data_IF_583375008776
#
_entry.id   IF_583375008776
#
_cell.length_a   1.000
_cell.length_b   1.000
_cell.length_c   1.000
_cell.angle_alpha   90.00
_cell.angle_beta   90.00
_cell.angle_gamma   90.00
#
_symmetry.space_group_name_H-M   'P 1'
#
loop_
_entity.id
_entity.type
_entity.pdbx_description
1 polymer ?
#
# COMPACT_ATOMS: atom_id res chain seq x y z
N UNK A 1 -8.85 -0.70 22.20
CA UNK A 1 -9.09 -0.09 20.47
C UNK A 1 -10.31 0.38 20.41
N UNK A 2 -10.86 1.03 19.91
CA UNK A 2 -12.51 1.28 19.31
C UNK A 2 -12.60 1.16 18.54
N UNK A 3 -14.03 0.82 18.23
CA UNK A 3 -14.65 0.26 16.76
C UNK A 3 -14.89 1.48 15.70
N UNK A 4 -14.89 2.30 16.41
CA UNK A 4 -14.55 3.56 15.96
C UNK A 4 -13.49 3.91 14.56
N UNK A 5 -12.58 3.20 14.64
CA UNK A 5 -12.13 3.28 13.05
C UNK A 5 -12.70 2.27 12.08
N UNK A 6 -13.34 1.20 12.59
CA UNK A 6 -13.63 0.55 11.26
C UNK A 6 -15.24 1.56 10.85
N UNK A 7 -16.06 1.82 11.92
CA UNK A 7 -17.28 2.37 11.60
C UNK A 7 -17.15 3.80 10.48
N UNK A 8 -15.69 4.18 11.40
CA UNK A 8 -15.56 5.69 10.17
C UNK A 8 -15.26 5.80 8.89
N UNK A 9 -14.69 4.39 8.24
CA UNK A 9 -14.99 3.96 6.43
C UNK A 9 -16.28 3.31 6.31
N UNK A 10 -16.89 4.52 4.70
CA UNK A 10 -17.38 4.11 4.42
C UNK A 10 -17.34 2.61 3.18
N UNK A 11 -17.69 1.44 4.19
CA UNK A 11 -17.17 0.28 3.39
C UNK A 11 -18.21 0.04 2.16
N UNK A 12 -19.72 0.73 2.07
CA UNK A 12 -20.26 0.12 0.56
C UNK A 12 -20.03 1.45 -0.39
N UNK A 13 -18.98 2.31 -0.04
CA UNK A 13 -18.22 3.18 -1.45
C UNK A 13 -17.51 2.41 -1.88
N UNK A 14 -16.52 1.04 -1.44
CA UNK A 14 -15.67 0.28 -1.99
C UNK A 14 -16.18 -0.45 -2.85
N UNK A 15 -15.61 -0.81 -4.23
CA UNK A 15 -15.84 -1.35 -5.16
C UNK A 15 -16.02 -3.33 -4.56
N UNK A 16 -17.08 -3.75 -4.91
CA UNK A 16 -16.54 -5.63 -4.69
C UNK A 16 -16.43 -5.58 -5.96
N UNK A 17 -15.01 -6.29 -6.72
CA UNK A 17 -14.74 -6.88 -7.69
C UNK A 17 -15.41 -7.96 -8.21
N UNK A 18 -15.69 -8.95 -7.76
CA UNK A 18 -16.14 -10.03 -8.14
C UNK A 18 -17.87 -10.48 -8.10
N UNK A 19 -18.62 -9.63 -7.56
CA UNK A 19 -19.79 -9.54 -7.17
C UNK A 19 -20.07 -10.87 -6.34
N UNK A 20 -19.60 -11.50 -6.25
CA UNK A 20 -19.30 -12.77 -5.36
C UNK A 20 -19.57 -12.40 -3.60
N UNK A 21 -20.69 -12.57 -3.04
CA UNK A 21 -21.44 -11.92 -1.53
C UNK A 21 -20.35 -12.26 -0.58
N UNK A 22 -19.49 -12.93 -0.46
CA UNK A 22 -18.24 -13.37 0.35
C UNK A 22 -17.52 -12.30 -0.04
N UNK A 23 -17.13 -11.28 -0.54
CA UNK A 23 -16.28 -10.55 -1.31
C UNK A 23 -16.68 -8.73 -0.63
N UNK A 24 -17.95 -8.66 -0.61
CA UNK A 24 -18.48 -7.61 0.13
C UNK A 24 -17.46 -7.04 1.15
N UNK A 25 -17.36 -5.45 0.44
CA UNK A 25 -16.61 -4.91 1.59
C UNK A 25 -16.98 -4.70 3.12
N UNK A 26 -18.66 -4.79 3.33
CA UNK A 26 -19.24 -4.55 4.64
C UNK A 26 -18.95 -5.85 5.46
N UNK A 27 -18.70 -7.13 4.96
CA UNK A 27 -17.88 -8.34 5.21
C UNK A 27 -16.54 -8.09 6.32
N UNK A 28 -16.35 -7.69 5.25
CA UNK A 28 -14.39 -6.98 5.88
C UNK A 28 -14.76 -5.99 7.59
N UNK A 29 -15.49 -5.02 7.00
CA UNK A 29 -16.28 -4.25 8.33
C UNK A 29 -16.36 -5.22 9.33
N UNK A 30 -17.32 -6.62 9.05
CA UNK A 30 -18.01 -6.84 10.11
C UNK A 30 -16.63 -7.91 11.06
N UNK A 31 -15.99 -8.83 9.73
CA UNK A 31 -14.63 -9.34 10.33
C UNK A 31 -13.98 -8.66 11.29
N UNK A 32 -13.55 -7.50 10.90
CA UNK A 32 -12.59 -6.32 11.50
C UNK A 32 -13.00 -6.27 13.01
N UNK A 33 -14.73 -6.26 12.91
CA UNK A 33 -15.51 -6.02 14.59
C UNK A 33 -14.82 -6.94 15.34
N UNK A 34 -15.47 -8.00 14.46
CA UNK A 34 -14.78 -9.65 15.24
C UNK A 34 -13.90 -9.90 15.95
N UNK A 35 -12.77 -9.84 15.17
CA UNK A 35 -11.06 -9.70 15.61
C UNK A 35 -11.11 -8.14 16.53
N UNK A 36 -11.36 -7.85 16.18
CA UNK A 36 -11.35 -6.67 16.99
C UNK A 36 -11.46 -6.84 19.15
N UNK A 37 -12.68 -7.71 19.18
CA UNK A 37 -13.68 -8.06 20.16
C UNK A 37 -13.19 -9.42 20.89
N UNK A 38 -12.67 -10.31 19.66
CA UNK A 38 -12.44 -12.00 20.11
C UNK A 38 -11.90 -12.04 21.67
N UNK A 39 -12.27 -12.34 22.23
CA UNK A 39 -11.92 -13.50 23.32
C UNK A 39 -11.37 -14.72 23.71
N UNK A 40 -11.69 -15.86 22.57
CA UNK A 40 -11.46 -16.94 22.28
C UNK A 40 -10.30 -16.77 21.27
N UNK A 41 -9.61 -17.96 21.28
CA UNK A 41 -8.84 -18.39 20.09
C UNK A 41 -9.83 -18.89 18.97
N UNK A 42 -10.55 -19.49 19.20
CA UNK A 42 -11.51 -19.78 17.98
C UNK A 42 -12.22 -18.74 17.53
N UNK A 43 -12.16 -17.75 18.32
CA UNK A 43 -13.17 -16.40 17.80
C UNK A 43 -12.07 -15.56 16.83
N UNK A 44 -10.81 -15.21 17.35
CA UNK A 44 -9.65 -14.53 16.80
C UNK A 44 -9.79 -15.49 14.98
N UNK A 45 -10.02 -16.80 15.23
CA UNK A 45 -9.42 -17.41 13.92
C UNK A 45 -10.30 -17.54 13.17
N UNK A 46 -11.70 -17.46 13.28
CA UNK A 46 -13.00 -17.08 12.31
C UNK A 46 -12.98 -16.07 11.90
N UNK A 47 -12.79 -15.00 12.74
CA UNK A 47 -12.33 -13.64 12.24
C UNK A 47 -11.41 -13.70 11.51
N UNK A 48 -10.02 -14.22 11.69
CA UNK A 48 -9.28 -13.84 10.41
C UNK A 48 -9.04 -15.04 9.39
N UNK A 49 -10.17 -16.05 9.06
CA UNK A 49 -10.72 -16.50 8.32
C UNK A 49 -11.39 -16.05 7.37
N UNK A 50 -12.20 -14.99 7.85
CA UNK A 50 -13.18 -14.65 6.78
C UNK A 50 -12.44 -13.26 6.11
N UNK A 51 -11.19 -12.71 6.73
CA UNK A 51 -10.69 -11.70 6.07
C UNK A 51 -9.64 -12.25 4.68
N UNK A 52 -9.61 -13.49 5.78
CA UNK A 52 -8.17 -14.24 4.48
C UNK A 52 -8.95 -15.01 3.24
N UNK A 53 -10.60 -15.29 3.20
CA UNK A 53 -11.09 -15.45 2.80
C UNK A 53 -12.12 -15.22 1.56
N UNK A 54 -12.10 -13.75 1.85
CA UNK A 54 -13.07 -12.91 1.33
C UNK A 54 -12.65 -11.63 0.86
N UNK A 55 -13.54 -10.52 0.97
CA UNK A 55 -13.66 -9.25 0.11
C UNK A 55 -12.26 -8.68 0.84
N UNK A 56 -11.28 -9.00 1.81
CA UNK A 56 -10.04 -8.45 2.16
C UNK A 56 -8.99 -8.96 1.76
N UNK A 57 -8.84 -10.86 1.46
CA UNK A 57 -7.84 -11.34 0.97
C UNK A 57 -8.43 -12.79 0.64
N UNK A 58 -8.55 -13.10 -0.82
CA UNK A 58 -8.42 -14.67 -1.23
C UNK A 58 -7.42 -15.25 -1.00
N UNK A 59 -7.17 -16.06 0.11
CA UNK A 59 -5.70 -16.26 0.13
C UNK A 59 -5.35 -17.86 -0.89
N UNK A 60 -6.50 -18.51 -1.22
CA UNK A 60 -6.67 -19.71 -2.32
C UNK A 60 -6.40 -19.14 -3.18
N UNK A 61 -6.61 -17.98 -4.56
CA UNK A 61 -6.83 -17.73 -4.91
C UNK A 61 -5.05 -16.39 -4.74
N UNK A 62 -4.53 -15.91 -3.76
CA UNK A 62 -3.71 -15.55 -3.58
C UNK A 62 -4.09 -13.70 -4.25
N UNK A 63 -5.51 -13.34 -4.13
CA UNK A 63 -6.07 -12.12 -4.91
C UNK A 63 -6.29 -11.36 -3.55
N UNK A 64 -6.08 -9.66 -3.56
CA UNK A 64 -6.14 -8.77 -2.41
C UNK A 64 -7.19 -7.64 -2.96
N UNK A 65 -8.07 -7.51 -2.44
CA UNK A 65 -9.38 -6.75 -2.51
C UNK A 65 -8.87 -4.71 -2.63
N UNK A 66 -9.99 -4.25 -2.90
CA UNK A 66 -10.01 -2.69 -2.42
C UNK A 66 -9.53 -2.53 -1.54
N UNK A 67 -11.03 -3.14 -0.36
CA UNK A 67 -11.21 -3.55 0.65
C UNK A 67 -9.76 -3.36 1.78
N UNK A 68 -8.84 -3.78 1.28
CA UNK A 68 -7.91 -4.31 1.97
C UNK A 68 -6.83 -2.83 2.42
N UNK A 69 -7.30 -1.88 1.37
CA UNK A 69 -6.58 -0.45 1.72
C UNK A 69 -6.89 -0.01 2.90
N UNK A 70 -8.22 -0.01 2.45
CA UNK A 70 -9.38 0.77 4.57
C UNK A 70 -8.50 0.04 5.34
N UNK A 71 -8.96 -1.64 4.97
CA UNK A 71 -8.69 -2.26 6.35
C UNK A 71 -7.26 -2.17 6.95
N UNK A 72 -6.14 -1.46 6.36
CA UNK A 72 -4.61 -1.67 6.77
C UNK A 72 -4.77 -1.24 7.96
N UNK A 73 -5.19 0.32 8.06
CA UNK A 73 -4.43 0.83 9.59
C UNK A 73 -5.53 0.46 10.67
N UNK A 74 -6.60 -0.18 10.33
CA UNK A 74 -6.97 -1.02 11.48
C UNK A 74 -6.26 -2.13 11.86
N UNK A 75 -6.09 -2.86 10.99
CA UNK A 75 -5.33 -4.46 11.24
C UNK A 75 -3.66 -3.85 11.81
N UNK A 76 -2.86 -2.19 11.47
CA UNK A 76 -2.09 -2.12 11.87
C UNK A 76 -2.18 -1.30 13.56
N UNK A 77 -3.10 -0.85 13.87
CA UNK A 77 -3.64 -0.71 15.14
C UNK A 77 -3.89 -1.54 16.26
N UNK A 78 -4.27 -2.89 15.69
CA UNK A 78 -4.64 -4.04 16.02
C UNK A 78 -2.97 -4.58 16.84
N UNK A 79 -2.06 -4.70 15.53
CA UNK A 79 -0.64 -5.09 16.10
C UNK A 79 -0.19 -4.17 17.35
N UNK A 80 -0.01 -2.89 16.86
CA UNK A 80 -0.09 -2.12 17.92
C UNK A 80 -0.56 -2.52 19.63
N UNK A 81 -1.91 -1.79 18.97
CA UNK A 81 -3.02 -1.52 20.38
C UNK A 81 -3.60 -3.25 21.17
N UNK A 82 -3.32 -4.51 19.84
CA UNK A 82 -4.16 -5.75 20.37
C UNK A 82 -4.25 -6.05 21.86
N UNK A 83 -5.00 -6.16 22.44
CA UNK A 83 -5.60 -7.01 23.76
C UNK A 83 -4.75 -8.47 24.24
N UNK A 84 -4.47 -9.18 23.15
CA UNK A 84 -4.07 -10.41 23.24
C UNK A 84 -2.77 -10.79 21.96
N UNK A 85 -1.97 -11.16 22.33
CA UNK A 85 -0.59 -12.25 21.23
C UNK A 85 -1.62 -12.48 20.00
N UNK A 86 -2.54 -13.23 20.50
CA UNK A 86 -3.02 -13.95 18.63
C UNK A 86 -3.66 -13.13 17.76
N UNK A 87 -4.25 -11.84 18.45
CA UNK A 87 -4.69 -10.95 17.49
C UNK A 87 -3.68 -10.15 16.80
N UNK A 88 -2.95 -9.81 17.56
CA UNK A 88 -1.44 -9.25 16.59
C UNK A 88 -0.79 -9.97 15.56
N UNK A 89 -0.70 -11.32 15.98
CA UNK A 89 -0.15 -12.35 15.16
C UNK A 89 -1.26 -12.76 13.64
N UNK A 90 -2.59 -12.76 14.58
CA UNK A 90 -3.73 -12.57 13.37
C UNK A 90 -3.24 -11.65 12.20
N UNK A 91 -3.48 -10.30 13.04
CA UNK A 91 -3.08 -8.93 12.13
C UNK A 91 -2.31 -8.66 11.39
N UNK A 92 -0.61 -9.38 11.66
CA UNK A 92 0.51 -9.51 11.21
C UNK A 92 0.36 -10.40 10.09
N UNK A 93 -0.10 -11.45 10.29
CA UNK A 93 -0.63 -12.57 8.89
C UNK A 93 -1.22 -11.85 7.95
N UNK A 94 -2.20 -11.75 8.12
CA UNK A 94 -3.01 -10.94 7.16
C UNK A 94 -2.94 -9.40 6.41
N UNK A 95 -1.93 -8.87 7.11
CA UNK A 95 -1.33 -7.82 6.32
C UNK A 95 -0.28 -8.05 5.48
N UNK A 96 0.46 -9.14 5.73
CA UNK A 96 1.52 -9.68 4.98
C UNK A 96 1.17 -10.26 3.69
N UNK A 97 -0.15 -10.85 3.88
CA UNK A 97 -1.01 -11.80 3.01
C UNK A 97 -0.99 -11.00 1.77
N UNK A 98 -2.13 -9.82 2.27
CA UNK A 98 -2.64 -8.53 1.45
C UNK A 98 -1.48 -7.46 0.66
N UNK A 99 -0.69 -7.57 0.83
CA UNK A 99 0.51 -7.21 0.49
C UNK A 99 1.50 -8.25 -0.73
N UNK A 100 1.53 -9.55 -0.37
CA UNK A 100 2.08 -10.35 -0.91
C UNK A 100 1.14 -10.93 -2.07
N UNK A 101 -0.07 -10.77 -1.93
CA UNK A 101 -0.96 -10.88 -2.96
C UNK A 101 -0.84 -10.20 -4.39
N UNK A 102 -2.44 -10.60 -4.95
CA UNK A 102 -2.48 -9.34 -6.75
C UNK A 102 -3.33 -9.28 -6.67
N UNK A 103 -3.72 -7.90 -6.88
CA UNK A 103 -5.28 -7.81 -7.37
C UNK A 103 -6.07 -8.06 -8.44
N UNK A 104 -6.79 -8.00 -8.31
CA UNK A 104 -8.24 -8.36 -9.41
C UNK A 104 -7.83 -7.52 -10.96
N UNK A 105 -8.04 -7.64 -11.76
CA UNK A 105 -7.73 -7.19 -12.75
C UNK A 105 -8.89 -5.78 -13.06
N UNK A 106 -8.23 -4.49 -13.08
CA UNK A 106 -9.32 -3.31 -13.32
C UNK A 106 -9.26 -2.97 -11.51
N UNK A 107 -9.05 -3.49 -10.91
CA UNK A 107 -9.18 -3.27 -9.35
C UNK A 107 -7.71 -2.99 -8.73
N UNK A 108 -6.65 -3.05 -9.36
CA UNK A 108 -5.58 -2.66 -8.72
C UNK A 108 -5.00 -0.91 -8.04
N UNK A 109 -5.90 -0.71 -8.22
CA UNK A 109 -5.63 1.13 -7.76
C UNK A 109 -6.73 1.79 -6.71
N UNK A 110 -6.11 2.99 -5.93
CA UNK A 110 -7.16 3.29 -5.08
C UNK A 110 -6.67 4.82 -5.11
N UNK A 111 -7.85 5.44 -5.10
CA UNK A 111 -7.78 7.01 -4.58
C UNK A 111 -7.40 7.08 -2.75
N UNK A 112 -5.92 7.89 -2.20
CA UNK A 112 -5.41 8.09 -1.02
C UNK A 112 -6.19 9.74 -0.85
N UNK A 113 -5.63 9.49 0.17
CA UNK A 113 -5.38 11.61 0.87
C UNK A 113 -3.97 12.04 -0.01
N UNK A 114 -2.65 11.16 -0.86
CA UNK A 114 -1.92 11.63 -1.07
C UNK A 114 -1.42 11.83 -2.57
N UNK A 115 -2.90 11.26 -3.17
CA UNK A 115 -3.05 10.88 -4.40
C UNK A 115 -3.87 10.09 -5.10
N UNK A 116 -4.74 10.22 -6.35
CA UNK A 116 -5.69 9.32 -6.82
C UNK A 116 -5.05 8.51 -7.76
N UNK A 117 -5.78 7.08 -7.92
CA UNK A 117 -5.49 5.69 -8.77
C UNK A 117 -3.94 5.48 -8.38
N UNK A 118 -3.64 5.53 -7.29
CA UNK A 118 -2.48 4.87 -6.21
C UNK A 118 -2.14 3.26 -6.42
N UNK A 119 -1.60 2.80 -7.10
CA UNK A 119 -1.25 1.59 -6.84
C UNK A 119 -1.59 0.86 -5.22
N UNK A 120 -2.70 -0.03 -5.78
CA UNK A 120 -3.04 -0.72 -4.28
C UNK A 120 -2.12 -1.02 -2.96
N UNK A 121 -1.10 -1.72 -3.69
CA UNK A 121 -0.38 -2.59 -3.24
C UNK A 121 1.13 -1.47 -2.51
N UNK A 122 1.07 -0.16 -3.36
CA UNK A 122 1.70 0.74 -2.58
C UNK A 122 1.11 1.41 -1.66
N UNK A 123 -0.23 1.79 -1.64
CA UNK A 123 -1.22 2.29 -0.73
C UNK A 123 -1.05 1.47 0.64
N UNK A 124 -1.02 0.14 0.78
CA UNK A 124 -0.75 -0.55 1.57
C UNK A 124 0.38 -0.53 2.37
N UNK A 125 1.88 -0.16 1.69
CA UNK A 125 2.92 -0.48 1.85
C UNK A 125 3.46 0.86 2.61
N UNK A 126 2.75 2.24 2.37
CA UNK A 126 2.97 3.14 3.07
C UNK A 126 2.40 3.02 4.23
N UNK A 127 1.22 2.76 4.52
CA UNK A 127 0.74 2.53 5.86
C UNK A 127 1.81 1.48 7.06
N UNK A 128 2.20 0.68 6.24
CA UNK A 128 2.81 -0.51 7.01
C UNK A 128 4.62 0.07 7.55
N UNK A 129 4.77 0.82 6.06
CA UNK A 129 5.87 2.07 6.22
C UNK A 129 6.15 2.92 7.29
N UNK A 130 4.79 3.63 7.38
CA UNK A 130 4.48 4.36 8.76
C UNK A 130 4.56 4.09 10.09
N UNK A 131 4.46 2.64 10.28
CA UNK A 131 4.46 1.94 11.25
C UNK A 131 5.67 0.53 11.51
N UNK A 132 6.50 1.48 11.02
CA UNK A 132 8.12 0.76 10.98
C UNK A 132 8.18 0.53 12.45
N UNK A 133 8.87 1.19 13.20
CA UNK A 133 9.09 1.32 15.09
C UNK A 133 8.17 -0.03 15.94
N UNK A 134 7.03 0.05 15.73
CA UNK A 134 6.09 -0.91 16.08
C UNK A 134 6.15 -2.22 15.81
N UNK A 135 6.16 -2.31 13.71
CA UNK A 135 6.36 -3.29 13.70
C UNK A 135 7.98 -4.24 13.65
N UNK A 136 8.78 -3.40 13.71
CA UNK A 136 10.29 -4.01 14.20
C UNK A 136 9.87 -4.67 15.55
N UNK A 137 9.34 -3.74 16.64
CA UNK A 137 8.93 -4.71 18.03
C UNK A 137 8.75 -6.00 17.50
N UNK A 138 7.60 -6.34 16.74
CA UNK A 138 7.37 -8.27 16.62
C UNK A 138 8.28 -8.97 15.80
N UNK A 139 9.77 -8.23 16.02
CA UNK A 139 10.90 -9.20 15.85
C UNK A 139 10.87 -9.68 13.92
N UNK A 140 10.94 -10.85 13.61
CA UNK A 140 11.24 -11.80 12.50
C UNK A 140 9.79 -11.57 11.64
N UNK A 141 8.69 -11.78 11.92
CA UNK A 141 7.45 -11.34 11.30
C UNK A 141 7.31 -10.21 11.18
N UNK A 142 7.22 -9.03 12.04
CA UNK A 142 7.47 -7.73 11.32
C UNK A 142 8.38 -6.95 10.98
N UNK A 143 9.59 -7.66 10.91
CA UNK A 143 10.51 -7.58 9.57
C UNK A 143 10.29 -7.84 8.25
N UNK A 144 10.02 -9.14 8.54
CA UNK A 144 9.36 -9.50 6.94
C UNK A 144 8.17 -8.82 6.28
N UNK A 145 7.43 -8.36 7.29
CA UNK A 145 6.39 -7.12 6.59
C UNK A 145 6.80 -5.64 6.17
N UNK A 146 8.10 -5.40 6.65
CA UNK A 146 9.01 -4.68 6.23
C UNK A 146 9.39 -4.23 5.03
N UNK A 147 10.45 -5.89 5.20
CA UNK A 147 11.02 -6.01 4.16
C UNK A 147 9.88 -5.92 2.29
N UNK A 148 9.11 -6.54 2.59
CA UNK A 148 7.91 -6.63 1.47
C UNK A 148 7.85 -5.09 1.03
N UNK A 149 7.25 -4.18 2.16
CA UNK A 149 6.64 -3.30 2.26
C UNK A 149 7.45 -2.18 1.01
N UNK A 150 9.30 -2.31 1.52
CA UNK A 150 10.43 -1.62 0.86
C UNK A 150 10.30 -1.99 -0.12
N UNK A 151 10.26 -2.86 -0.73
CA UNK A 151 9.66 -2.87 -2.14
C UNK A 151 8.93 -2.16 -3.17
N UNK A 152 7.95 -1.63 -2.19
CA UNK A 152 7.10 -0.65 -2.63
C UNK A 152 7.41 0.44 -2.60
N UNK A 153 8.64 0.79 -3.57
CA UNK A 153 9.40 2.34 -3.00
C UNK A 153 8.30 3.24 -3.63
N UNK A 154 8.31 4.49 -3.43
CA UNK A 154 7.64 5.96 -4.21
C UNK A 154 8.75 7.00 -3.97
N UNK A 155 9.23 7.86 -4.53
CA UNK A 155 9.69 9.09 -4.74
C UNK A 155 8.68 10.20 -5.35
N UNK A 156 8.72 11.43 -4.12
CA UNK A 156 8.37 12.58 -4.06
C UNK A 156 8.71 14.04 -4.30
N UNK A 157 8.47 14.06 -5.43
CA UNK A 157 9.40 15.05 -6.42
C UNK A 157 9.40 16.61 -5.34
N UNK A 158 10.64 17.17 -4.70
CA UNK A 158 10.54 18.43 -4.06
C UNK A 158 11.24 19.29 -4.93
N UNK A 159 12.11 19.19 -5.69
CA UNK A 159 12.35 20.50 -6.87
C UNK A 159 12.71 19.57 -7.98
N UNK A 160 12.75 20.35 -9.21
CA UNK A 160 13.18 19.60 -10.71
C UNK A 160 14.04 21.35 -11.45
N UNK A 161 15.12 21.00 -12.10
CA UNK A 161 16.03 21.13 -13.02
C UNK A 161 15.76 20.51 -14.14
N UNK A 162 15.38 21.71 -15.60
CA UNK A 162 15.71 21.17 -16.62
C UNK A 162 17.36 21.07 -17.10
N UNK A 163 17.48 20.31 -17.76
CA UNK A 163 19.15 20.18 -18.36
C UNK A 163 18.89 20.71 -20.01
N UNK A 164 19.70 21.38 -20.27
CA UNK A 164 20.10 21.78 -22.08
C UNK A 164 19.86 20.75 -22.72
N UNK A 165 20.26 19.86 -22.22
CA UNK A 165 20.44 18.59 -23.18
C UNK A 165 18.70 17.68 -23.07
N UNK A 166 17.99 18.32 -22.63
CA UNK A 166 16.36 18.00 -22.16
C UNK A 166 16.06 16.74 -21.35
N UNK A 167 16.95 16.46 -20.74
CA UNK A 167 17.01 15.90 -19.16
C UNK A 167 16.78 16.67 -18.16
N UNK A 168 15.91 15.79 -17.20
CA UNK A 168 15.12 16.27 -16.05
C UNK A 168 15.90 15.74 -14.97
N UNK A 169 16.61 16.38 -14.12
CA UNK A 169 16.88 16.87 -12.67
C UNK A 169 16.07 16.64 -11.43
N UNK A 170 15.92 16.05 -10.70
CA UNK A 170 15.12 16.66 -9.84
C UNK A 170 15.32 15.87 -7.96
N UNK A 171 15.27 16.62 -7.08
CA UNK A 171 15.07 16.45 -5.75
C UNK A 171 14.00 15.57 -5.19
N UNK A 172 13.89 14.72 -4.56
CA UNK A 172 13.16 13.53 -4.08
C UNK A 172 13.18 13.08 -2.77
N UNK A 173 11.45 13.20 -2.41
CA UNK A 173 12.13 12.24 -0.91
C UNK A 173 11.69 10.71 -1.03
N UNK A 174 12.53 9.94 -0.92
CA UNK A 174 12.32 8.50 -0.93
C UNK A 174 11.75 7.49 -0.14
N UNK A 175 11.13 6.78 -0.51
CA UNK A 175 10.32 5.77 0.70
C UNK A 175 10.55 4.77 0.16
N UNK A 176 10.78 3.74 0.98
CA UNK A 176 11.30 2.39 0.33
C UNK A 176 12.79 2.10 -0.36
N UNK A 177 13.05 0.82 -0.55
CA UNK A 177 13.78 0.55 -1.34
C UNK A 177 13.95 0.30 -2.88
N UNK A 178 14.31 1.65 -3.37
CA UNK A 178 13.98 1.72 -5.10
C UNK A 178 15.08 0.26 -5.54
N UNK A 179 14.64 0.00 -7.37
CA UNK A 179 15.56 -1.06 -8.18
C UNK A 179 17.02 -0.16 -8.54
N UNK A 180 17.56 -0.62 -8.53
CA UNK A 180 19.01 -0.21 -9.54
C UNK A 180 18.32 0.54 -11.00
N UNK A 181 18.89 1.57 -10.86
CA UNK A 181 18.36 2.43 -12.57
C UNK A 181 19.36 1.80 -13.77
N UNK A 182 18.73 1.68 -14.74
CA UNK A 182 17.50 2.07 -15.32
C UNK A 182 16.33 1.57 -14.77
N UNK A 183 15.49 2.09 -14.51
CA UNK A 183 14.19 2.09 -13.81
C UNK A 183 12.80 2.92 -14.75
N UNK A 184 11.61 1.65 -14.60
CA UNK A 184 10.25 2.60 -15.30
C UNK A 184 9.51 2.94 -13.92
N UNK A 185 9.13 4.21 -13.52
CA UNK A 185 8.20 4.72 -12.81
C UNK A 185 7.03 5.47 -13.73
N UNK A 186 5.44 5.01 -12.79
CA UNK A 186 4.68 5.96 -13.36
C UNK A 186 4.34 7.21 -12.19
N UNK A 187 4.21 8.12 -13.18
CA UNK A 187 4.60 9.67 -12.81
C UNK A 187 3.15 10.02 -12.13
N UNK A 188 2.94 10.29 -10.94
CA UNK A 188 1.22 10.99 -10.56
C UNK A 188 1.63 12.30 -10.39
N UNK A 189 0.87 13.32 -10.70
CA UNK A 189 0.73 15.07 -10.94
C UNK A 189 -0.56 15.34 -10.15
N UNK A 190 0.10 16.45 -8.91
CA UNK A 190 -1.06 16.92 -8.52
C UNK A 190 -2.21 17.32 -9.06
N UNK A 191 -3.51 17.00 -8.75
CA UNK A 191 -4.49 17.35 -9.49
C UNK A 191 -5.41 17.32 -10.85
N UNK A 192 -4.20 16.08 -11.11
CA UNK A 192 -4.38 15.50 -12.73
C UNK A 192 -5.14 14.07 -12.25
N UNK A 193 -6.43 13.65 -13.03
CA UNK A 193 -7.19 12.36 -12.60
C UNK A 193 -6.80 11.79 -14.23
N UNK A 194 -5.43 12.23 -14.44
CA UNK A 194 -5.35 11.74 -16.19
C UNK A 194 -4.31 10.63 -16.37
N UNK A 195 -4.14 9.25 -16.58
CA UNK A 195 -3.33 7.78 -16.25
C UNK A 195 -1.75 8.36 -16.30
N UNK A 196 -1.38 7.75 -15.50
CA UNK A 196 -0.10 7.90 -14.83
C UNK A 196 0.75 7.64 -16.04
N UNK A 197 1.60 8.70 -16.69
CA UNK A 197 2.17 8.42 -17.37
C UNK A 197 3.76 7.75 -17.04
N UNK A 198 4.25 7.11 -18.25
CA UNK A 198 5.62 6.23 -17.91
C UNK A 198 6.91 7.30 -18.31
N UNK A 199 7.79 6.95 -17.18
CA UNK A 199 8.85 7.75 -17.06
C UNK A 199 10.30 6.90 -17.05
N UNK A 200 11.13 6.93 -17.06
CA UNK A 200 12.76 6.13 -17.03
C UNK A 200 13.14 7.19 -16.57
N UNK A 201 13.60 6.37 -15.36
CA UNK A 201 15.15 7.24 -14.30
C UNK A 201 16.42 6.42 -14.60
N UNK A 202 16.92 7.16 -15.25
CA UNK A 202 18.36 6.77 -15.72
C UNK A 202 19.30 7.19 -14.49
N UNK A 203 19.31 7.70 -13.61
CA UNK A 203 20.03 7.34 -12.23
C UNK A 203 19.36 8.07 -11.20
N UNK A 204 19.88 7.23 -9.96
CA UNK A 204 18.96 7.51 -9.37
C UNK A 204 20.21 7.76 -7.47
N UNK A 205 20.28 8.52 -7.17
CA UNK A 205 21.42 8.44 -5.52
C UNK A 205 20.50 9.15 -4.40
N UNK A 206 20.43 8.19 -3.31
CA UNK A 206 19.58 8.31 -2.20
C UNK A 206 20.58 8.26 -0.92
N UNK A 207 20.64 9.38 0.08
CA UNK A 207 20.99 9.05 1.10
C UNK A 207 20.77 8.43 2.44
N UNK A 208 20.93 8.15 3.74
CA UNK A 208 20.21 7.52 4.61
C UNK A 208 19.16 8.00 4.92
N UNK A 209 18.99 9.39 4.51
CA UNK A 209 17.85 10.25 5.96
C UNK A 209 16.90 10.62 4.37
N UNK A 210 16.54 9.40 3.36
CA UNK A 210 16.28 9.58 2.06
C UNK A 210 15.93 10.38 1.27
N UNK A 211 16.52 11.18 1.37
CA UNK A 211 16.74 12.91 0.13
C UNK A 211 17.44 11.74 -0.93
N UNK A 212 17.04 12.37 -1.96
CA UNK A 212 17.02 11.64 -3.11
C UNK A 212 17.23 12.61 -4.28
N UNK A 213 18.60 12.24 -5.47
CA UNK A 213 18.60 13.16 -6.60
C UNK A 213 18.38 11.96 -8.04
N UNK A 214 17.85 12.35 -8.79
CA UNK A 214 17.29 11.52 -10.01
C UNK A 214 17.56 12.40 -11.13
N UNK A 215 17.53 11.39 -11.93
CA UNK A 215 17.90 11.78 -13.52
C UNK A 215 16.85 11.48 -14.28
N UNK A 216 15.76 12.01 -14.88
CA UNK A 216 14.81 11.81 -15.51
C UNK A 216 14.64 11.51 -17.21
N UNK A 217 15.07 10.98 -18.00
CA UNK A 217 14.68 10.54 -19.47
C UNK A 217 13.34 10.78 -20.18
N UNK A 218 13.41 11.50 -21.08
CA UNK A 218 12.03 11.88 -21.73
C UNK A 218 11.03 12.30 -21.26
N UNK A 219 11.00 13.39 -20.31
CA UNK A 219 10.17 14.30 -19.27
C UNK A 219 8.55 14.87 -20.19
N UNK A 220 7.51 13.99 -19.39
CA UNK A 220 6.32 15.00 -19.86
C UNK A 220 6.61 16.49 -19.07
N UNK A 221 6.24 17.60 -20.16
CA UNK A 221 6.44 19.06 -19.56
C UNK A 221 6.00 19.59 -18.14
N UNK A 222 5.16 18.46 -17.36
CA UNK A 222 4.38 18.71 -16.24
C UNK A 222 4.56 17.88 -14.84
N UNK A 223 6.31 17.71 -14.55
CA UNK A 223 7.02 17.38 -13.20
C UNK A 223 6.86 18.77 -12.82
N UNK A 224 6.27 18.46 -11.57
CA UNK A 224 5.95 19.69 -10.61
C UNK A 224 6.12 19.27 -8.92
N UNK A 225 6.79 20.33 -8.09
CA UNK A 225 6.95 20.00 -6.46
C UNK A 225 5.58 19.32 -6.14
N UNK A 226 5.71 18.11 -5.29
CA UNK A 226 4.30 17.13 -5.11
C UNK A 226 4.21 15.81 -5.93
N UNK A 227 5.00 16.19 -7.37
CA UNK A 227 5.22 14.93 -8.14
C UNK A 227 5.26 13.53 -7.69
N UNK A 228 4.48 12.64 -7.60
CA UNK A 228 5.30 11.23 -7.34
C UNK A 228 5.53 10.07 -8.22
N UNK A 229 6.32 9.81 -8.29
CA UNK A 229 6.85 8.49 -8.69
C UNK A 229 6.58 7.31 -7.55
N UNK A 230 5.94 5.82 -8.71
CA UNK A 230 5.81 5.03 -8.12
C UNK A 230 6.16 4.04 -9.01
N UNK A 231 6.97 2.75 -8.40
CA UNK A 231 7.48 1.81 -9.03
C UNK A 231 6.79 0.92 -10.37
N UNK A 232 6.59 1.55 -11.79
CA UNK A 232 5.85 0.87 -12.81
C UNK A 232 5.24 -0.45 -13.11
N UNK A 233 5.80 -1.67 -12.01
CA UNK A 233 5.65 -2.67 -12.12
C UNK A 233 4.64 -2.97 -10.89
N UNK A 234 4.80 -1.80 -10.18
CA UNK A 234 3.47 -2.02 -8.90
C UNK A 234 2.19 -1.31 -9.53
N UNK A 235 2.06 -0.39 -10.30
CA UNK A 235 1.13 0.08 -11.42
C UNK A 235 0.64 -1.27 -12.74
N UNK A 236 1.25 -2.23 -12.92
CA UNK A 236 0.62 -3.27 -13.37
C UNK A 236 0.71 -5.01 -12.79
N UNK A 237 0.73 -4.72 -11.60
CA UNK A 237 0.37 -6.24 -10.69
C UNK A 237 -0.70 -6.07 -10.72
N UNK A 238 -1.68 -7.32 -11.23
CA UNK A 238 -2.58 -7.90 -11.29
C UNK A 238 -3.11 -9.43 -11.57
N UNK A 239 -3.83 -9.79 -10.75
CA UNK A 239 -4.26 -11.34 -11.16
C UNK A 239 -5.37 -11.60 -12.39
#
# INVERSE_FOLDING_TARGET
>A
MSLDAVDAVNWSAIPNPTAHPSDDPQRVAHALRRLTVSTTANETGDAASLLAGGGFVCSHAGMVFPAAYAATPVLLNLVEHGRRARIKDAALGLLLDALCSLPPAGHNRVDTPHGTNVPLCCAIARHIRSRHAVLLAHGRFGSQLLAEAELHWQLTIEETELQPDGTLTAIAVLEGTPLPPPAEAELHVPSFVQHAAKVCIEALTADSSGVACLQLKQTPTRIVPGSTLYAAECGLREH
#
